data_IF_416475888775
#
_entry.id   IF_416475888775
#
_cell.length_a   1.000
_cell.length_b   1.000
_cell.length_c   1.000
_cell.angle_alpha   90.00
_cell.angle_beta   90.00
_cell.angle_gamma   90.00
#
_symmetry.space_group_name_H-M   'P 1'
#
loop_
_entity.id
_entity.type
_entity.pdbx_description
1 polymer ?
#
# COMPACT_ATOMS: atom_id res chain seq x y z
N UNK A 1 -1.45 -20.99 -4.50
CA UNK A 1 -0.91 -19.57 -4.52
C UNK A 1 0.66 -19.58 -5.29
N UNK A 2 0.72 -19.09 -6.17
CA UNK A 2 1.52 -19.20 -7.49
C UNK A 2 2.59 -18.01 -6.71
N UNK A 3 3.69 -18.58 -6.72
CA UNK A 3 4.99 -18.03 -5.91
C UNK A 3 5.75 -16.82 -7.01
N UNK A 4 6.00 -15.59 -6.95
CA UNK A 4 6.53 -14.59 -7.71
C UNK A 4 7.68 -14.71 -7.62
N UNK A 5 8.51 -13.82 -8.64
CA UNK A 5 9.85 -13.49 -8.23
C UNK A 5 9.69 -12.41 -7.59
N UNK A 6 10.76 -11.92 -6.62
CA UNK A 6 10.81 -10.84 -5.82
C UNK A 6 10.26 -11.03 -4.55
N UNK A 7 8.66 -11.91 -4.24
CA UNK A 7 7.76 -11.94 -3.08
C UNK A 7 8.57 -11.81 -2.08
N UNK A 8 7.71 -11.24 -1.16
CA UNK A 8 7.89 -10.90 0.49
C UNK A 8 7.30 -11.45 0.95
N UNK A 9 7.35 -12.44 1.86
CA UNK A 9 6.42 -13.68 2.38
C UNK A 9 6.50 -12.61 4.14
N UNK A 10 5.11 -12.20 4.86
CA UNK A 10 4.99 -11.75 6.01
C UNK A 10 5.25 -12.99 7.18
N UNK A 11 6.72 -12.75 7.99
CA UNK A 11 7.29 -13.71 8.77
C UNK A 11 5.92 -13.68 10.13
N UNK A 12 5.86 -14.88 10.43
CA UNK A 12 5.33 -15.19 11.61
C UNK A 12 5.58 -14.30 12.85
N UNK A 13 5.31 -14.69 14.02
CA UNK A 13 5.83 -14.83 15.66
C UNK A 13 7.64 -15.14 15.78
N UNK A 14 7.72 -16.33 15.24
CA UNK A 14 9.08 -17.18 14.93
C UNK A 14 10.18 -16.70 14.32
N UNK A 15 10.08 -15.47 13.41
CA UNK A 15 10.59 -14.56 12.35
C UNK A 15 10.92 -15.77 11.25
N UNK A 16 9.32 -16.53 11.17
CA UNK A 16 9.92 -17.29 9.73
C UNK A 16 8.60 -17.29 8.59
N UNK A 17 8.64 -17.75 7.83
CA UNK A 17 7.51 -17.97 6.70
C UNK A 17 7.51 -19.28 6.38
N UNK A 18 5.73 -19.36 6.45
CA UNK A 18 5.40 -21.18 5.75
C UNK A 18 4.94 -20.87 4.12
N UNK A 19 6.08 -21.05 3.56
CA UNK A 19 5.93 -20.97 2.12
C UNK A 19 5.11 -22.51 1.20
N UNK A 20 3.71 -22.54 0.90
CA UNK A 20 3.81 -23.62 0.26
C UNK A 20 3.66 -23.72 -1.04
N UNK A 21 4.44 -25.14 -1.29
CA UNK A 21 4.27 -24.78 -2.60
C UNK A 21 3.39 -25.79 -3.84
N UNK A 22 3.62 -25.95 -4.77
CA UNK A 22 3.00 -26.20 -6.09
C UNK A 22 2.60 -27.97 -5.73
N UNK A 23 4.15 -28.39 -5.16
CA UNK A 23 4.05 -30.15 -4.87
C UNK A 23 3.18 -30.39 -3.53
N UNK A 24 2.48 -29.12 -2.85
CA UNK A 24 1.89 -29.69 -1.11
C UNK A 24 2.42 -29.70 -0.34
N UNK A 25 4.23 -29.50 -0.77
CA UNK A 25 5.58 -29.33 0.45
C UNK A 25 5.08 -27.93 1.58
N UNK A 26 5.27 -27.89 2.29
CA UNK A 26 5.55 -26.82 3.07
C UNK A 26 7.04 -26.09 2.75
N UNK A 27 7.33 -24.99 2.83
CA UNK A 27 8.94 -24.63 2.86
C UNK A 27 9.07 -23.29 3.72
N UNK A 28 10.10 -24.03 5.02
CA UNK A 28 9.65 -23.26 5.96
C UNK A 28 10.82 -21.79 5.85
N UNK A 29 10.77 -20.52 5.42
CA UNK A 29 12.32 -19.75 4.99
C UNK A 29 12.46 -18.92 6.58
N UNK A 30 13.64 -18.54 7.74
CA UNK A 30 13.69 -17.60 8.39
C UNK A 30 14.12 -16.32 7.75
N UNK A 31 13.38 -14.99 8.17
CA UNK A 31 13.39 -13.87 8.45
C UNK A 31 14.94 -14.04 7.68
N UNK A 32 14.51 -12.48 6.44
CA UNK A 32 16.08 -12.44 5.54
C UNK A 32 15.63 -12.70 4.05
N UNK A 33 17.01 -13.22 3.03
CA UNK A 33 16.92 -13.92 2.18
C UNK A 33 17.72 -12.63 1.42
N UNK A 34 18.31 -13.00 -0.10
CA UNK A 34 17.25 -13.59 -1.09
C UNK A 34 17.50 -15.18 -0.66
N UNK A 35 15.93 -15.84 -0.73
CA UNK A 35 15.41 -17.09 -1.53
C UNK A 35 15.08 -17.93 -2.41
N UNK A 36 15.42 -18.81 -2.95
CA UNK A 36 14.58 -19.66 -4.18
C UNK A 36 13.73 -20.61 -3.65
N UNK A 37 12.11 -20.79 -3.81
CA UNK A 37 10.88 -21.21 -3.46
C UNK A 37 10.13 -21.50 -4.89
N UNK A 38 9.51 -22.70 -4.94
CA UNK A 38 8.54 -23.01 -5.85
C UNK A 38 9.03 -22.47 -7.82
N UNK A 39 10.32 -22.42 -7.67
CA UNK A 39 10.73 -22.10 -9.11
C UNK A 39 10.89 -20.25 -9.07
N UNK A 40 11.05 -19.70 -7.96
CA UNK A 40 10.81 -18.34 -8.02
C UNK A 40 12.15 -17.93 -7.20
N UNK A 41 12.70 -16.91 -7.66
CA UNK A 41 13.61 -16.07 -7.10
C UNK A 41 13.72 -15.05 -6.52
N UNK A 42 15.23 -14.46 -5.62
CA UNK A 42 14.65 -13.29 -5.14
C UNK A 42 13.51 -13.26 -3.99
N UNK A 43 13.46 -14.35 -3.35
CA UNK A 43 12.44 -13.90 -2.36
C UNK A 43 12.56 -13.47 -1.04
N UNK A 44 11.90 -12.55 -0.33
CA UNK A 44 12.25 -12.30 1.12
C UNK A 44 11.09 -12.60 2.18
N UNK A 45 11.72 -13.02 3.05
CA UNK A 45 10.96 -13.44 4.83
C UNK A 45 10.67 -11.71 5.47
N UNK A 46 10.12 -11.36 5.61
CA UNK A 46 10.18 -10.15 6.10
C UNK A 46 8.59 -9.66 6.20
N UNK A 47 8.84 -7.98 6.80
CA UNK A 47 7.20 -7.27 7.26
C UNK A 47 6.47 -6.65 5.75
N UNK A 48 5.67 -6.54 5.79
CA UNK A 48 4.35 -6.21 4.96
C UNK A 48 3.80 -4.74 5.04
N UNK A 49 3.99 -4.13 4.39
CA UNK A 49 3.28 -2.51 4.73
C UNK A 49 2.70 -2.69 3.60
N UNK A 50 1.94 -1.72 3.97
CA UNK A 50 -0.11 -1.08 2.99
C UNK A 50 0.93 -0.06 3.40
N UNK A 51 0.44 0.76 2.01
CA UNK A 51 0.63 2.32 2.25
C UNK A 51 -0.86 3.06 1.24
N UNK A 52 -1.71 3.23 2.48
CA UNK A 52 -2.68 4.20 1.76
C UNK A 52 -3.29 5.07 2.80
N UNK A 53 -4.37 5.61 1.26
CA UNK A 53 -4.87 7.18 1.87
C UNK A 53 -5.05 7.88 0.46
N UNK A 54 -4.59 9.00 0.82
CA UNK A 54 -5.01 9.78 -0.81
C UNK A 54 -3.17 10.25 -1.20
N UNK A 55 -3.39 11.67 -2.24
CA UNK A 55 -2.55 11.67 -3.24
C UNK A 55 -1.12 12.24 -2.33
N UNK A 56 -0.83 12.29 -1.04
CA UNK A 56 0.40 12.48 -0.28
C UNK A 56 0.82 10.47 -0.02
N UNK A 57 0.08 9.97 0.08
CA UNK A 57 0.69 8.80 0.34
C UNK A 57 1.02 7.89 -1.38
N UNK A 58 0.32 8.04 -2.16
CA UNK A 58 0.14 7.59 -3.90
C UNK A 58 1.59 8.53 -4.09
N UNK A 59 2.21 9.87 -4.11
CA UNK A 59 3.04 10.29 -4.27
C UNK A 59 2.86 11.55 -5.53
N UNK A 60 2.80 12.80 -4.58
CA UNK A 60 2.78 13.79 -5.22
C UNK A 60 4.02 14.64 -5.62
N UNK A 61 5.18 14.35 -4.94
CA UNK A 61 6.72 14.62 -5.04
C UNK A 61 7.70 14.61 -6.26
N UNK A 62 8.25 15.66 -6.36
CA UNK A 62 9.02 15.26 -7.44
C UNK A 62 9.99 14.57 -7.57
N UNK A 63 9.90 13.71 -8.87
CA UNK A 63 10.97 12.82 -9.08
C UNK A 63 12.21 12.95 -9.56
N UNK A 64 12.80 13.92 -8.62
CA UNK A 64 14.17 14.70 -8.56
C UNK A 64 15.08 14.07 -7.53
N UNK A 65 16.49 13.21 -7.44
CA UNK A 65 17.22 12.72 -5.88
C UNK A 65 16.62 12.13 -5.40
N UNK A 66 15.40 10.97 -6.05
CA UNK A 66 14.10 10.12 -5.22
C UNK A 66 15.77 9.01 -4.60
N UNK A 67 14.61 8.56 -3.75
CA UNK A 67 15.65 7.53 -2.67
C UNK A 67 16.27 6.38 -4.16
N UNK A 68 17.10 5.72 -4.47
CA UNK A 68 17.80 4.80 -4.78
C UNK A 68 16.82 3.51 -4.22
N UNK A 69 16.68 2.59 -5.40
CA UNK A 69 16.31 1.13 -5.03
C UNK A 69 17.25 0.39 -4.10
N UNK A 70 17.16 -0.69 -3.28
CA UNK A 70 17.45 -1.17 -2.35
C UNK A 70 17.02 -2.61 -2.32
N UNK A 71 17.90 -3.97 -2.19
CA UNK A 71 17.51 -5.12 -2.01
C UNK A 71 16.81 -5.81 -1.41
N UNK A 72 16.74 -5.15 -0.25
CA UNK A 72 16.22 -5.54 0.74
C UNK A 72 14.41 -4.89 0.88
N UNK A 73 13.99 -4.22 0.28
CA UNK A 73 12.54 -3.04 0.07
C UNK A 73 12.14 -3.66 -1.11
N UNK A 74 10.70 -4.57 -1.35
CA UNK A 74 10.58 -4.82 -2.78
C UNK A 74 8.95 -4.18 -2.75
N UNK A 75 8.18 -4.04 -3.42
CA UNK A 75 7.01 -3.41 -3.69
C UNK A 75 5.84 -5.09 -4.53
N UNK A 76 4.71 -4.69 -3.79
CA UNK A 76 3.53 -5.26 -4.92
C UNK A 76 2.79 -4.16 -5.86
N UNK A 77 2.60 -4.10 -6.70
CA UNK A 77 2.99 -3.15 -7.56
C UNK A 77 1.21 -3.06 -7.55
N UNK A 78 1.08 -1.98 -8.50
CA UNK A 78 -0.46 -1.81 -9.02
C UNK A 78 -0.82 -2.85 -9.86
N UNK A 79 -0.39 -3.11 -10.53
CA UNK A 79 -0.48 -4.59 -11.42
C UNK A 79 -0.55 -5.62 -11.11
N UNK A 80 -0.21 -6.05 -9.31
CA UNK A 80 -0.11 -7.25 -8.81
C UNK A 80 0.73 -8.61 -9.17
N UNK A 81 2.17 -7.59 -9.47
CA UNK A 81 3.45 -8.13 -9.81
C UNK A 81 4.47 -7.86 -8.79
N UNK A 82 5.56 -8.42 -7.70
CA UNK A 82 6.20 -8.26 -6.98
C UNK A 82 7.76 -7.96 -8.12
N UNK A 83 8.34 -6.70 -7.43
CA UNK A 83 9.78 -6.14 -8.04
C UNK A 83 10.22 -5.44 -6.72
N UNK A 84 11.65 -4.94 -7.09
CA UNK A 84 12.06 -3.89 -6.30
C UNK A 84 11.44 -2.94 -6.29
N UNK A 85 11.70 -2.27 -5.35
CA UNK A 85 10.52 -0.93 -5.02
C UNK A 85 11.79 0.06 -5.70
N UNK A 86 10.99 0.55 -6.41
CA UNK A 86 11.40 2.03 -6.97
C UNK A 86 10.04 3.01 -7.53
N UNK A 87 10.78 4.37 -6.89
CA UNK A 87 9.50 5.63 -7.08
C UNK A 87 9.62 5.71 -8.81
N UNK A 88 8.34 6.05 -9.66
CA UNK A 88 7.00 6.15 -8.34
C UNK A 88 6.28 4.68 -7.80
N UNK A 89 6.37 4.16 -6.79
CA UNK A 89 5.66 3.38 -6.42
C UNK A 89 4.12 3.21 -6.71
N UNK A 90 3.38 4.36 -6.80
CA UNK A 90 1.80 3.67 -7.15
C UNK A 90 1.88 4.14 -8.39
N UNK A 91 1.68 3.09 -9.33
CA UNK A 91 0.93 2.98 -11.01
C UNK A 91 -0.58 2.31 -11.65
N UNK A 92 -0.98 3.60 -11.04
CA UNK A 92 -2.49 3.42 -10.88
C UNK A 92 -3.14 2.26 -12.31
N UNK A 93 -3.01 3.36 -13.02
CA UNK A 93 -3.28 2.97 -14.37
C UNK A 93 -2.97 1.98 -14.83
N UNK A 94 -2.15 0.78 -13.69
CA UNK A 94 -2.10 -0.76 -14.30
C UNK A 94 -3.12 -1.91 -13.34
N UNK A 95 -3.41 -0.82 -12.68
CA UNK A 95 -4.18 -1.79 -11.47
C UNK A 95 -5.47 -2.17 -12.40
N UNK A 96 -5.33 -3.65 -11.99
CA UNK A 96 -6.77 -4.51 -11.91
C UNK A 96 -8.23 -3.47 -11.65
N UNK A 97 -8.24 -3.43 -10.44
CA UNK A 97 -9.09 -2.66 -9.85
C UNK A 97 -9.79 -1.52 -10.53
N UNK A 98 -11.17 -2.06 -10.65
CA UNK A 98 -11.82 -0.92 -11.42
C UNK A 98 -11.89 0.41 -10.78
N UNK A 99 -11.73 0.10 -9.36
CA UNK A 99 -11.64 1.94 -8.78
C UNK A 99 -10.92 2.92 -8.87
N UNK A 100 -9.79 2.73 -9.36
CA UNK A 100 -9.04 3.69 -9.77
C UNK A 100 -9.08 3.98 -11.20
N UNK A 101 -9.52 3.17 -12.42
CA UNK A 101 -10.14 3.92 -13.40
C UNK A 101 -11.15 4.57 -12.90
N UNK A 102 -11.98 3.89 -12.13
CA UNK A 102 -13.49 5.54 -12.50
C UNK A 102 -13.18 6.14 -11.53
N UNK A 103 -12.58 6.36 -10.47
CA UNK A 103 -11.96 7.86 -10.23
C UNK A 103 -11.76 8.49 -10.53
N UNK A 104 -10.87 8.06 -12.04
CA UNK A 104 -10.50 9.02 -13.28
C UNK A 104 -11.46 9.26 -13.89
N UNK A 105 -12.75 8.62 -13.71
CA UNK A 105 -14.34 9.27 -14.69
C UNK A 105 -14.12 7.89 -15.75
N UNK A 106 -13.37 7.25 -15.85
CA UNK A 106 -14.00 5.98 -17.09
C UNK A 106 -14.83 5.09 -16.28
N UNK A 107 -15.57 4.51 -17.46
CA UNK A 107 -16.91 3.67 -17.07
C UNK A 107 -16.46 2.52 -17.06
N UNK A 108 -15.84 1.93 -17.88
CA UNK A 108 -14.93 0.35 -17.98
C UNK A 108 -13.57 0.58 -17.45
N UNK A 109 -13.17 -0.49 -17.42
CA UNK A 109 -11.68 -1.25 -17.58
C UNK A 109 -11.34 -0.98 -18.78
N UNK A 110 -9.95 -0.95 -19.00
CA UNK A 110 -9.35 -0.72 -19.98
C UNK A 110 -8.86 -2.11 -20.40
N UNK A 111 -8.44 -2.14 -21.80
CA UNK A 111 -8.62 -3.50 -22.16
C UNK A 111 -6.94 -4.45 -22.27
N UNK A 112 -5.98 -2.64 -21.90
CA UNK A 112 -5.01 -3.77 -21.52
C UNK A 112 -4.54 -2.22 -20.34
N UNK A 113 -3.28 -2.69 -18.87
CA UNK A 113 -2.89 -1.47 -18.42
C UNK A 113 -2.14 -0.45 -19.56
N UNK A 114 -2.74 0.65 -18.41
CA UNK A 114 -2.12 2.06 -19.12
C UNK A 114 -0.50 2.24 -19.35
N UNK A 115 0.28 2.52 -20.17
CA UNK A 115 1.67 2.23 -20.12
C UNK A 115 1.89 3.05 -19.39
N UNK A 116 3.32 3.08 -18.57
CA UNK A 116 3.71 3.96 -18.29
C UNK A 116 4.17 4.76 -18.48
N UNK A 117 3.94 6.53 -18.58
CA UNK A 117 4.16 7.58 -18.96
C UNK A 117 6.41 8.00 -18.98
N UNK A 118 7.03 7.55 -19.80
CA UNK A 118 8.50 7.73 -19.77
C UNK A 118 8.73 9.20 -19.19
N UNK A 119 8.37 10.08 -19.40
CA UNK A 119 8.80 11.69 -18.89
C UNK A 119 7.11 12.21 -17.49
N UNK A 120 6.82 11.13 -16.67
CA UNK A 120 6.52 11.25 -15.28
C UNK A 120 7.89 11.87 -14.64
N UNK A 121 7.30 13.05 -14.02
CA UNK A 121 8.20 14.09 -13.26
C UNK A 121 7.67 14.26 -12.14
N UNK A 122 6.52 13.57 -11.41
CA UNK A 122 5.72 13.45 -10.32
C UNK A 122 5.46 11.88 -9.91
N UNK A 123 5.78 11.99 -8.48
CA UNK A 123 5.17 10.65 -8.13
C UNK A 123 6.04 10.10 -6.78
N UNK A 124 7.02 11.15 -6.20
CA UNK A 124 7.68 10.63 -4.94
C UNK A 124 7.02 10.68 -3.78
N UNK A 125 6.96 9.32 -3.21
CA UNK A 125 6.29 9.47 -1.82
C UNK A 125 7.04 9.34 -1.04
N UNK A 126 6.21 8.59 0.35
CA UNK A 126 7.25 8.04 1.54
C UNK A 126 7.40 6.58 2.10
N UNK A 127 7.09 6.04 0.90
CA UNK A 127 7.26 4.27 0.89
C UNK A 127 8.34 3.73 0.63
N UNK A 128 9.19 4.12 0.17
CA UNK A 128 10.43 3.77 -0.26
C UNK A 128 11.28 4.52 0.79
N UNK A 129 12.05 5.41 1.19
CA UNK A 129 12.19 6.08 2.20
C UNK A 129 12.10 5.05 3.74
N UNK A 130 10.51 5.38 4.13
CA UNK A 130 10.28 4.14 5.34
C UNK A 130 10.92 3.30 5.02
N UNK A 131 10.41 2.53 3.82
CA UNK A 131 10.93 0.70 4.18
C UNK A 131 12.58 0.29 4.24
N UNK A 132 13.61 1.33 3.65
CA UNK A 132 15.04 1.68 3.88
C UNK A 132 15.57 1.82 5.32
N UNK A 133 14.53 2.95 5.52
CA UNK A 133 14.60 3.09 6.93
C UNK A 133 14.19 2.03 8.17
N UNK A 134 13.17 1.49 7.98
CA UNK A 134 12.55 0.46 8.45
C UNK A 134 13.76 -0.78 8.98
N UNK A 135 14.17 -0.89 7.26
CA UNK A 135 15.29 -1.95 7.14
C UNK A 135 16.45 -1.97 7.99
N UNK A 136 17.07 -0.43 7.91
CA UNK A 136 18.05 -0.26 8.61
C UNK A 136 18.19 -0.52 9.72
N UNK A 137 17.08 0.00 11.04
CA UNK A 137 16.54 -0.15 11.67
C UNK A 137 16.46 -1.61 12.69
N UNK A 138 15.88 -2.36 11.68
CA UNK A 138 15.46 -3.70 12.14
C UNK A 138 16.15 -4.68 11.85
N UNK A 139 16.78 -4.53 10.63
CA UNK A 139 17.83 -5.66 10.17
C UNK A 139 16.38 -6.41 9.04
N UNK A 140 15.33 -6.77 8.67
CA UNK A 140 14.01 -6.66 8.51
C UNK A 140 13.70 -6.28 7.17
N UNK A 141 14.22 -7.48 6.09
CA UNK A 141 13.03 -7.54 4.60
C UNK A 141 11.78 -6.37 4.75
N UNK A 142 11.43 -6.09 3.52
CA UNK A 142 10.44 -5.40 3.54
C UNK A 142 9.49 -5.18 2.27
N UNK A 143 8.23 -5.17 2.29
CA UNK A 143 7.61 -5.67 0.87
C UNK A 143 6.80 -4.46 1.38
N UNK A 144 6.51 -3.36 0.55
CA UNK A 144 5.65 -1.95 0.20
C UNK A 144 3.97 -2.61 -0.60
N UNK A 145 2.72 -2.52 -0.28
CA UNK A 145 1.72 -2.83 -0.42
C UNK A 145 1.35 -1.09 -1.00
N UNK A 146 1.86 -0.72 -2.05
CA UNK A 146 1.02 0.89 -2.48
C UNK A 146 -0.54 0.31 -2.71
N UNK A 147 -1.74 1.44 -2.22
CA UNK A 147 -3.01 0.95 -2.48
C UNK A 147 -3.55 2.35 -2.30
N UNK A 148 -2.96 3.58 -1.82
CA UNK A 148 -3.32 4.74 -1.86
C UNK A 148 -3.94 5.55 -3.60
N UNK A 149 -4.75 6.25 -3.41
CA UNK A 149 -5.77 7.15 -4.64
C UNK A 149 -5.85 8.63 -4.45
N UNK A 150 -5.47 9.68 -5.07
CA UNK A 150 -5.58 10.81 -4.95
C UNK A 150 -6.82 11.44 -5.08
N UNK A 151 -7.16 12.51 -4.42
CA UNK A 151 -8.19 12.94 -3.88
C UNK A 151 -9.40 12.57 -3.19
N UNK A 152 -9.29 11.35 -2.52
CA UNK A 152 -10.07 10.65 -1.89
C UNK A 152 -10.60 10.90 -0.35
N UNK A 153 -11.71 10.81 0.00
CA UNK A 153 -12.34 11.07 0.90
C UNK A 153 -12.69 9.72 1.88
N UNK A 154 -12.46 10.09 2.99
CA UNK A 154 -13.01 9.07 3.69
C UNK A 154 -14.43 8.18 3.89
N UNK A 155 -15.54 8.81 2.95
CA UNK A 155 -16.20 8.06 2.11
C UNK A 155 -15.75 7.15 1.34
N UNK A 156 -14.99 7.43 0.53
CA UNK A 156 -14.82 6.35 -1.10
C UNK A 156 -13.83 5.31 -0.26
N UNK A 157 -13.22 5.44 1.09
CA UNK A 157 -12.67 4.29 2.23
C UNK A 157 -13.75 3.73 2.98
N UNK A 158 -14.66 4.01 3.17
CA UNK A 158 -15.98 3.29 3.37
C UNK A 158 -15.38 1.54 3.85
N UNK A 159 -15.25 1.10 5.01
CA UNK A 159 -15.44 -0.44 5.18
C UNK A 159 -16.85 -1.06 4.48
N UNK A 160 -17.86 -0.49 4.60
CA UNK A 160 -19.31 -0.99 4.24
C UNK A 160 -19.01 -1.30 2.58
N UNK A 161 -18.44 -0.53 1.97
CA UNK A 161 -17.83 -0.57 0.67
C UNK A 161 -16.92 -2.12 0.43
N UNK A 162 -16.71 -2.96 0.99
CA UNK A 162 -15.81 -4.01 1.06
C UNK A 162 -16.31 -4.91 0.14
N UNK A 163 -17.44 -5.20 0.65
CA UNK A 163 -18.48 -5.95 -0.57
C UNK A 163 -18.60 -5.87 -2.29
N UNK A 164 -17.82 -4.56 -2.49
CA UNK A 164 -17.78 -4.39 -3.79
C UNK A 164 -16.41 -4.93 -4.72
N UNK A 165 -15.52 -5.48 -3.85
CA UNK A 165 -14.52 -5.33 -4.48
C UNK A 165 -13.32 -4.60 -5.02
N UNK A 166 -12.96 -5.18 -5.79
CA UNK A 166 -11.75 -4.02 -6.74
C UNK A 166 -12.44 -2.90 -6.99
N UNK A 167 -14.00 -2.40 -7.47
CA UNK A 167 -14.94 -1.26 -7.54
C UNK A 167 -15.12 -0.34 -6.24
N UNK A 168 -14.22 -0.55 -4.83
CA UNK A 168 -14.10 0.70 -3.86
C UNK A 168 -12.41 0.28 -3.56
N UNK A 169 -12.29 1.53 -2.83
CA UNK A 169 -10.78 1.43 -2.24
C UNK A 169 -10.14 0.14 -1.31
N UNK A 170 -11.37 0.22 -0.18
CA UNK A 170 -11.30 -0.51 0.85
C UNK A 170 -11.79 -2.36 0.13
N UNK A 171 -12.06 -2.12 -0.60
CA UNK A 171 -12.51 -3.35 -1.04
C UNK A 171 -11.30 -3.84 -1.82
N UNK A 172 -10.53 -2.95 -2.81
CA UNK A 172 -9.32 -3.33 -3.60
C UNK A 172 -8.09 -3.67 -2.73
N UNK A 173 -7.89 -2.86 -1.73
CA UNK A 173 -6.83 -2.79 -0.24
C UNK A 173 -6.97 -4.47 0.39
N UNK A 174 -8.22 -4.27 0.32
CA UNK A 174 -8.39 -6.08 1.38
C UNK A 174 -7.99 -7.52 0.53
N UNK A 175 -8.13 -7.19 -1.11
CA UNK A 175 -7.95 -8.03 -1.88
C UNK A 175 -6.70 -7.95 -2.24
N UNK A 176 -5.78 -7.04 -2.62
CA UNK A 176 -4.52 -6.71 -2.70
C UNK A 176 -4.07 -7.32 -1.11
N UNK A 177 -4.35 -7.41 0.03
CA UNK A 177 -3.28 -7.70 1.22
C UNK A 177 -3.53 -9.18 1.09
N UNK A 178 -5.07 -9.88 0.91
CA UNK A 178 -5.16 -11.39 0.59
C UNK A 178 -4.58 -12.08 -0.38
N UNK A 179 -4.46 -11.27 -1.13
CA UNK A 179 -3.46 -11.92 -2.63
C UNK A 179 -1.79 -11.74 -2.25
N UNK A 180 -1.36 -11.19 -1.24
CA UNK A 180 -0.22 -11.55 -0.38
C UNK A 180 -0.25 -12.15 0.74
N UNK A 181 -1.30 -12.94 1.21
CA UNK A 181 -1.20 -14.00 2.29
C UNK A 181 -1.81 -13.59 3.54
N UNK A 182 -2.81 -12.43 3.23
CA UNK A 182 -3.83 -11.95 4.23
C UNK A 182 -3.07 -11.36 5.65
N UNK A 183 -1.63 -11.36 5.65
CA UNK A 183 -1.43 -10.41 6.84
C UNK A 183 -0.30 -9.63 6.75
N UNK A 184 -0.34 -8.37 7.19
CA UNK A 184 0.64 -6.98 7.15
C UNK A 184 0.98 -7.17 8.44
N UNK A 185 2.24 -6.37 8.94
CA UNK A 185 3.15 -5.61 9.79
C UNK A 185 2.07 -4.20 10.28
N UNK A 186 2.03 -3.75 9.60
CA UNK A 186 0.98 -2.35 9.81
C UNK A 186 0.26 -1.69 8.38
N UNK A 187 0.26 -0.73 8.73
CA UNK A 187 -0.65 0.17 7.62
C UNK A 187 0.08 1.75 7.89
N UNK A 188 0.16 2.09 6.93
CA UNK A 188 0.58 3.66 6.96
C UNK A 188 -0.29 4.28 6.05
N UNK A 189 -0.93 5.27 6.75
CA UNK A 189 -2.31 6.29 6.58
C UNK A 189 -2.14 7.19 6.36
N UNK A 190 -2.20 7.76 5.23
CA UNK A 190 -1.84 9.66 4.70
C UNK A 190 -3.02 9.82 4.13
N UNK A 191 -4.20 10.44 4.75
CA UNK A 191 -4.96 11.19 4.48
C UNK A 191 -5.43 11.89 4.98
N UNK A 192 -6.52 13.03 4.51
CA UNK A 192 -7.71 13.94 5.52
C UNK A 192 -8.02 15.20 4.88
N UNK A 193 -6.84 15.41 3.43
CA UNK A 193 -7.13 17.07 3.37
C UNK A 193 -8.61 17.22 2.27
N UNK A 194 -8.86 15.86 1.67
CA UNK A 194 -10.48 15.78 1.08
C UNK A 194 -11.54 15.76 1.92
N UNK A 195 -11.00 15.61 3.36
CA UNK A 195 -12.03 15.82 4.57
C UNK A 195 -12.16 17.55 4.96
N UNK A 196 -11.08 17.66 5.00
CA UNK A 196 -10.95 18.94 5.56
C UNK A 196 -11.84 20.54 5.64
N UNK A 197 -13.32 20.16 5.37
CA UNK A 197 -14.08 21.02 4.85
C UNK A 197 -14.92 20.48 6.71
N UNK A 198 -16.42 21.55 6.78
CA UNK A 198 -16.82 21.35 8.30
C UNK A 198 -17.18 20.20 8.27
N UNK A 199 -18.04 19.70 7.58
CA UNK A 199 -18.78 18.45 7.18
C UNK A 199 -17.96 17.11 7.39
N UNK A 200 -16.70 17.09 6.77
CA UNK A 200 -15.66 16.03 6.51
C UNK A 200 -15.18 15.56 8.00
N UNK A 201 -14.47 17.15 8.35
CA UNK A 201 -14.18 17.15 9.86
C UNK A 201 -15.31 16.84 10.81
N UNK A 202 -16.04 17.03 10.55
CA UNK A 202 -17.50 16.18 12.26
C UNK A 202 -17.81 14.92 11.78
N UNK A 203 -17.21 14.05 10.96
CA UNK A 203 -17.22 12.85 10.45
C UNK A 203 -16.04 12.29 10.73
N UNK A 204 -14.89 12.29 10.76
CA UNK A 204 -13.51 12.14 10.44
C UNK A 204 -13.43 10.98 11.28
N UNK A 205 -13.25 11.69 12.75
CA UNK A 205 -13.11 10.59 13.67
C UNK A 205 -13.97 9.38 13.54
N UNK A 206 -15.00 9.18 13.81
CA UNK A 206 -16.10 8.20 13.70
C UNK A 206 -15.85 7.03 12.63
N UNK A 207 -15.43 7.76 10.84
CA UNK A 207 -15.00 7.48 10.14
C UNK A 207 -13.90 6.60 9.99
N UNK A 208 -12.89 7.53 10.71
CA UNK A 208 -11.47 6.65 10.97
C UNK A 208 -11.48 5.83 11.82
N UNK A 209 -12.26 5.57 12.95
CA UNK A 209 -12.22 4.60 14.03
C UNK A 209 -12.69 3.19 12.79
N UNK A 210 -14.30 3.75 12.30
CA UNK A 210 -14.29 2.41 12.32
C UNK A 210 -13.53 1.48 10.73
N UNK A 211 -12.68 2.65 10.44
CA UNK A 211 -11.64 1.99 9.30
C UNK A 211 -10.63 1.10 9.56
N UNK A 212 -10.03 1.64 10.94
CA UNK A 212 -9.23 0.87 11.78
C UNK A 212 -9.55 -0.37 12.25
N UNK A 213 -10.85 -0.62 13.02
CA UNK A 213 -11.68 -1.70 13.52
C UNK A 213 -11.95 -2.36 12.02
N UNK A 214 -12.24 -1.54 11.31
CA UNK A 214 -12.79 -2.63 9.93
C UNK A 214 -11.46 -4.04 9.35
N UNK A 215 -10.14 -2.91 9.08
CA UNK A 215 -8.97 -3.31 8.87
C UNK A 215 -8.56 -4.50 9.56
N UNK A 216 -8.48 -4.56 11.22
CA UNK A 216 -7.78 -4.93 12.17
C UNK A 216 -8.88 -6.59 11.99
N UNK A 217 -10.50 -6.01 12.00
CA UNK A 217 -11.26 -7.51 11.89
C UNK A 217 -11.10 -8.50 10.85
N UNK A 218 -10.98 -7.60 9.75
CA UNK A 218 -10.77 -8.45 8.47
C UNK A 218 -9.84 -9.07 8.04
N UNK A 219 -8.63 -8.61 8.67
CA UNK A 219 -6.74 -9.48 8.70
C UNK A 219 -6.85 -10.14 9.54
N UNK A 220 -7.89 -10.38 10.98
CA UNK A 220 -7.83 -11.13 12.00
C UNK A 220 -6.79 -10.78 12.77
N UNK A 221 -6.65 -9.65 12.94
CA UNK A 221 -5.19 -8.72 13.52
C UNK A 221 -5.59 -7.60 14.20
N UNK A 222 -6.20 -8.33 15.66
CA UNK A 222 -6.83 -6.89 16.81
C UNK A 222 -5.64 -5.86 16.99
N UNK A 223 -4.33 -6.32 16.69
CA UNK A 223 -3.48 -5.29 17.68
C UNK A 223 -2.81 -4.85 16.47
N UNK A 224 -3.45 -4.66 15.22
CA UNK A 224 -2.77 -4.42 13.59
C UNK A 224 -2.51 -2.97 13.83
N UNK A 225 -0.62 -2.36 13.91
CA UNK A 225 -0.35 -1.25 14.01
C UNK A 225 -1.25 -0.31 12.49
N UNK A 226 -1.49 0.89 13.02
CA UNK A 226 -2.22 1.86 12.74
C UNK A 226 -1.40 3.18 12.39
N UNK A 227 -0.60 3.79 11.35
CA UNK A 227 0.29 5.05 11.64
C UNK A 227 -0.52 5.91 10.87
N UNK A 228 -1.06 7.20 11.23
CA UNK A 228 -1.85 7.96 10.66
C UNK A 228 -0.65 9.36 10.25
N UNK A 229 -0.80 10.31 9.38
CA UNK A 229 -0.01 11.11 9.43
C UNK A 229 -0.71 12.36 9.56
N UNK A 230 -0.54 13.42 10.64
CA UNK A 230 -1.30 14.47 10.28
C UNK A 230 -0.86 15.56 8.97
N UNK A 231 -2.17 15.73 9.04
CA UNK A 231 -1.76 16.94 7.53
C UNK A 231 -1.30 17.93 7.54
N UNK A 232 -0.50 18.50 6.59
CA UNK A 232 -0.18 19.88 6.61
C UNK A 232 -1.10 21.09 7.08
N UNK A 233 -1.21 21.77 7.46
CA UNK A 233 -2.08 23.13 7.64
C UNK A 233 -1.71 23.69 6.61
N UNK A 234 -3.03 24.49 6.04
CA UNK A 234 -2.55 25.48 4.57
C UNK A 234 -2.61 26.84 5.79
N UNK A 235 -1.32 27.13 5.93
CA UNK A 235 -1.43 28.59 5.92
C UNK A 235 -2.45 30.04 5.21
N UNK A 236 -3.45 29.68 5.39
CA UNK A 236 -4.40 31.50 4.85
C UNK A 236 -3.40 32.59 5.01
N UNK A 237 -2.52 33.11 4.53
CA UNK A 237 -2.21 34.63 5.04
C UNK A 237 -3.62 34.95 5.55
N UNK A 238 -3.70 35.13 6.95
CA UNK A 238 -4.73 36.21 7.43
C UNK A 238 -4.36 37.38 6.83
N UNK A 239 -5.86 37.77 6.59
CA UNK A 239 -6.44 38.88 6.41
C UNK A 239 -6.05 40.22 7.38
N UNK A 240 -5.29 40.83 7.22
CA UNK A 240 -4.77 41.90 8.08
C UNK A 240 -5.78 42.22 9.29
N UNK A 241 -5.51 41.69 10.57
CA UNK A 241 -6.18 43.20 11.55
C UNK A 241 -5.71 44.37 11.14
N UNK A 242 -7.54 44.88 11.17
CA UNK A 242 -7.79 46.04 10.79
C UNK A 242 -8.26 47.17 12.22
#
# INVERSE_FOLDING_TARGET
MTIQNFQVFQRDADDRARVPLASGDIKELPVGGPYEAGGASEILVGDLWVLAGQSNMEGVGDLIDVEPPSPFVHSYQSREEWAVAEEPLHWLGESPRFVHHRLWGREAMPDQPDPRDPHRNKGAGLGLAFGKAYHALTGVPVGLIPSAHGGTSMEQWSPQLRGEGGNSLYGATYERVQGVGGKVKGILWYQGESDAYPGGVALYHERMTALVNAFRADFGQSDLPFYLVQIGCFATESTSDG
#
